data_IF_284555097255
#
_entry.id   IF_284555097255
#
_cell.length_a   1.000
_cell.length_b   1.000
_cell.length_c   1.000
_cell.angle_alpha   90.00
_cell.angle_beta   90.00
_cell.angle_gamma   90.00
#
_symmetry.space_group_name_H-M   'P 1'
#
loop_
_entity.id
_entity.type
_entity.pdbx_description
1 polymer ?
#
# COMPACT_ATOMS: atom_id res chain seq x y z
N UNK A 1 -10.59 -32.13 14.39
CA UNK A 1 -10.03 -31.17 13.52
C UNK A 1 -10.55 -30.40 12.55
N UNK A 2 -11.83 -29.93 12.57
CA UNK A 2 -12.34 -29.26 11.38
C UNK A 2 -11.71 -28.20 10.91
N UNK A 3 -10.50 -28.51 9.47
CA UNK A 3 -9.93 -27.75 8.90
C UNK A 3 -11.02 -26.60 8.05
N UNK A 4 -11.10 -25.53 8.76
CA UNK A 4 -12.31 -24.47 8.21
C UNK A 4 -11.64 -24.30 6.62
N UNK A 5 -11.90 -24.51 5.69
CA UNK A 5 -11.90 -23.67 4.60
C UNK A 5 -12.14 -22.70 4.06
N UNK A 6 -12.85 -21.92 4.63
CA UNK A 6 -12.95 -20.71 4.17
C UNK A 6 -12.12 -20.19 3.54
N UNK A 7 -12.48 -19.60 2.32
CA UNK A 7 -11.48 -19.31 1.32
C UNK A 7 -12.28 -17.78 1.79
N UNK A 8 -11.12 -16.93 2.37
CA UNK A 8 -11.36 -15.69 2.83
C UNK A 8 -12.14 -14.79 1.62
N UNK A 9 -13.30 -13.99 1.52
CA UNK A 9 -13.84 -13.57 1.08
C UNK A 9 -12.74 -12.88 0.49
N UNK A 10 -13.23 -12.21 -1.11
CA UNK A 10 -12.55 -11.91 -2.38
C UNK A 10 -13.57 -10.05 -2.37
N UNK A 11 -14.48 -10.25 -1.33
CA UNK A 11 -15.26 -8.98 -1.43
C UNK A 11 -14.58 -7.93 -0.55
N UNK A 12 -14.41 -6.58 -0.85
CA UNK A 12 -14.74 -5.65 0.38
C UNK A 12 -15.79 -5.69 1.10
N UNK A 13 -15.53 -5.31 2.43
CA UNK A 13 -16.74 -5.14 3.52
C UNK A 13 -17.06 -3.84 3.22
N UNK A 14 -18.68 -3.97 3.32
CA UNK A 14 -19.43 -2.51 3.68
C UNK A 14 -19.28 -2.34 5.10
N UNK A 15 -20.45 -1.22 5.48
CA UNK A 15 -20.41 -0.77 6.40
C UNK A 15 -21.34 -1.58 7.82
N UNK A 16 -21.91 -2.56 7.11
CA UNK A 16 -22.57 -3.32 7.88
C UNK A 16 -21.97 -4.43 8.17
N UNK A 17 -20.99 -4.90 7.06
CA UNK A 17 -20.06 -6.37 7.43
C UNK A 17 -18.69 -5.96 7.65
N UNK A 18 -18.16 -4.83 8.02
CA UNK A 18 -17.29 -4.31 8.56
C UNK A 18 -17.18 -4.97 9.73
N UNK A 19 -15.66 -4.56 10.89
CA UNK A 19 -15.69 -5.14 12.36
C UNK A 19 -15.41 -3.94 12.51
N UNK A 20 -16.39 -3.47 13.71
CA UNK A 20 -16.04 -2.22 14.67
C UNK A 20 -14.73 -1.43 14.60
N UNK A 21 -15.16 -0.25 14.69
CA UNK A 21 -13.61 0.64 15.09
C UNK A 21 -13.18 0.23 16.20
N UNK A 22 -12.07 0.43 16.63
CA UNK A 22 -10.84 0.55 17.73
C UNK A 22 -10.58 2.35 18.19
N UNK A 23 -10.78 2.82 19.32
CA UNK A 23 -10.75 3.98 20.40
C UNK A 23 -9.43 3.64 20.33
N UNK A 24 -7.94 2.84 20.35
CA UNK A 24 -6.72 2.96 20.62
C UNK A 24 -6.22 2.63 19.33
N UNK A 25 -4.96 3.07 19.30
CA UNK A 25 -4.04 3.48 18.35
C UNK A 25 -2.93 1.97 18.69
N UNK A 26 -2.30 1.43 17.42
CA UNK A 26 -1.01 0.60 17.44
C UNK A 26 0.12 1.71 17.90
N UNK A 27 1.04 1.25 19.71
CA UNK A 27 1.84 1.67 19.71
C UNK A 27 2.76 1.50 18.46
N UNK A 28 3.87 2.29 17.81
CA UNK A 28 4.95 2.30 17.32
C UNK A 28 6.07 2.86 18.09
N UNK A 29 7.22 2.24 18.06
CA UNK A 29 8.72 3.34 18.03
C UNK A 29 8.56 4.77 16.78
N UNK A 30 8.80 5.34 17.20
CA UNK A 30 9.00 6.76 16.25
C UNK A 30 10.39 6.85 15.50
N UNK A 31 11.22 5.86 15.75
CA UNK A 31 12.48 5.65 15.16
C UNK A 31 11.98 4.49 13.77
N UNK A 32 12.87 4.60 12.82
CA UNK A 32 13.15 3.92 11.59
C UNK A 32 14.32 3.16 12.26
N UNK A 33 14.03 1.45 11.91
CA UNK A 33 15.09 0.70 12.12
C UNK A 33 16.93 1.05 11.05
N UNK A 34 16.61 1.24 10.25
CA UNK A 34 17.31 1.31 9.02
C UNK A 34 17.65 2.72 9.15
N UNK A 35 17.02 3.62 8.79
CA UNK A 35 18.09 4.89 8.82
C UNK A 35 17.84 5.77 9.81
N UNK A 36 17.37 5.31 11.52
CA UNK A 36 17.40 6.25 12.59
C UNK A 36 16.39 7.52 12.25
N UNK A 37 16.03 7.65 11.22
CA UNK A 37 15.02 9.10 10.97
C UNK A 37 13.75 8.83 11.88
N UNK A 38 12.75 9.40 11.85
CA UNK A 38 11.44 9.46 12.32
C UNK A 38 10.57 8.96 11.50
N UNK A 39 9.67 7.89 11.83
CA UNK A 39 8.23 7.18 10.79
C UNK A 39 7.13 7.93 11.41
N UNK A 40 6.92 9.20 12.41
CA UNK A 40 6.07 9.87 12.26
C UNK A 40 5.75 11.08 12.08
N UNK A 41 5.13 11.85 12.02
CA UNK A 41 4.88 13.47 12.06
C UNK A 41 5.02 14.37 13.19
N UNK A 42 6.10 15.15 13.26
CA UNK A 42 5.97 15.95 12.00
C UNK A 42 7.33 15.48 11.52
N UNK A 43 7.50 15.19 10.45
CA UNK A 43 8.72 15.28 9.44
C UNK A 43 9.66 16.77 8.94
N UNK A 44 10.32 16.61 8.33
CA UNK A 44 11.12 17.91 7.71
C UNK A 44 10.00 18.24 6.64
N UNK A 45 10.09 19.54 6.67
CA UNK A 45 8.95 20.59 5.93
C UNK A 45 9.25 20.34 4.19
N UNK A 46 10.64 20.16 3.67
CA UNK A 46 10.80 19.75 2.58
C UNK A 46 10.31 18.00 1.57
N UNK A 47 10.06 17.55 3.02
CA UNK A 47 9.60 16.31 2.46
C UNK A 47 8.10 16.08 1.98
N UNK A 48 7.92 14.82 0.94
CA UNK A 48 6.87 14.88 0.40
C UNK A 48 6.58 13.31 1.53
N UNK A 49 5.38 12.73 0.97
CA UNK A 49 4.65 11.54 1.36
C UNK A 49 4.14 10.95 0.14
N UNK A 50 4.46 9.39 0.40
CA UNK A 50 3.50 8.52 -0.60
C UNK A 50 3.21 7.03 0.16
N UNK A 51 2.01 6.60 -0.48
CA UNK A 51 0.94 5.31 -0.01
C UNK A 51 1.00 4.23 -0.80
N UNK A 52 1.67 2.78 -0.87
CA UNK A 52 1.95 1.97 -1.79
C UNK A 52 1.10 0.78 -1.52
N UNK A 53 0.28 0.07 -2.04
CA UNK A 53 0.12 -1.54 -1.73
C UNK A 53 0.35 -2.41 -2.78
N UNK A 54 0.96 -3.34 -2.26
CA UNK A 54 1.73 -4.14 -3.45
C UNK A 54 2.06 -5.84 -2.97
N UNK A 55 0.91 -6.13 -1.64
CA UNK A 55 0.78 -7.30 -1.07
C UNK A 55 1.75 -7.06 0.03
N UNK A 56 2.32 -8.43 0.22
CA UNK A 56 2.63 -8.55 1.83
C UNK A 56 3.75 -7.11 2.09
N UNK A 57 3.56 -6.36 3.13
CA UNK A 57 4.24 -4.96 3.53
C UNK A 57 5.79 -5.39 4.26
N UNK A 58 6.03 -6.47 4.31
CA UNK A 58 7.33 -6.51 4.45
C UNK A 58 8.67 -6.75 3.82
N UNK A 59 7.76 -7.76 2.51
CA UNK A 59 8.95 -7.31 1.20
C UNK A 59 9.06 -6.36 0.52
N UNK A 60 7.71 -5.38 0.24
CA UNK A 60 7.29 -4.15 -0.14
C UNK A 60 7.86 -3.02 0.38
N UNK A 61 8.18 -3.10 1.85
CA UNK A 61 8.92 -1.65 2.56
C UNK A 61 10.45 -2.03 2.52
N UNK A 62 10.83 -2.88 2.19
CA UNK A 62 12.41 -3.14 1.93
C UNK A 62 12.73 -2.68 0.59
N UNK A 63 11.80 -2.10 -0.19
CA UNK A 63 12.23 -1.94 -1.62
C UNK A 63 12.29 -0.49 -1.77
N UNK A 64 11.39 0.58 -0.97
CA UNK A 64 11.51 1.78 -0.92
C UNK A 64 12.77 2.40 0.21
N UNK A 65 13.03 1.76 1.23
CA UNK A 65 13.81 2.03 2.10
C UNK A 65 15.22 2.08 1.50
N UNK A 66 15.76 1.03 0.80
CA UNK A 66 17.12 1.34 0.02
C UNK A 66 17.23 2.33 -1.43
N UNK A 67 15.97 2.56 -1.61
CA UNK A 67 16.24 3.92 -2.60
C UNK A 67 16.60 5.48 -1.80
N UNK A 68 17.49 5.87 -2.99
CA UNK A 68 18.35 7.11 -2.56
C UNK A 68 17.47 8.12 -2.72
N UNK A 69 17.39 8.90 -1.92
CA UNK A 69 15.98 10.00 -1.37
C UNK A 69 15.29 9.43 -1.05
N UNK A 70 15.17 8.68 -0.38
CA UNK A 70 14.06 8.16 0.26
C UNK A 70 14.75 7.81 2.39
N UNK A 71 13.69 8.92 2.76
CA UNK A 71 14.36 9.72 4.42
C UNK A 71 13.88 8.50 5.61
N UNK A 72 12.12 8.09 5.26
CA UNK A 72 12.09 6.68 6.16
C UNK A 72 10.67 5.94 5.32
N UNK A 73 10.51 4.72 6.11
CA UNK A 73 9.62 3.63 5.69
C UNK A 73 8.57 3.61 7.32
N UNK A 74 7.24 3.94 6.87
CA UNK A 74 6.73 2.75 7.62
C UNK A 74 5.43 1.86 7.00
N UNK A 75 4.60 0.95 7.25
CA UNK A 75 3.73 -0.18 6.89
C UNK A 75 2.50 0.32 7.75
N UNK A 76 1.45 -0.10 7.12
CA UNK A 76 0.28 0.29 7.72
C UNK A 76 -0.94 -0.55 6.54
N UNK A 77 -2.11 0.46 7.19
CA UNK A 77 -3.10 -0.41 6.62
C UNK A 77 -4.21 0.94 5.91
N UNK A 78 -4.39 0.76 5.13
CA UNK A 78 -5.70 1.88 4.30
C UNK A 78 -6.36 1.57 3.27
N UNK A 79 -6.98 2.46 2.28
CA UNK A 79 -8.06 2.49 1.72
C UNK A 79 -9.28 1.49 2.19
N UNK A 80 -9.36 1.16 3.28
CA UNK A 80 -10.86 0.42 4.27
C UNK A 80 -11.22 1.43 5.11
N UNK A 81 -12.84 0.65 5.68
CA UNK A 81 -13.13 1.62 6.33
C UNK A 81 -13.79 1.44 8.20
N UNK A 82 -12.67 0.23 8.60
CA UNK A 82 -12.70 0.22 9.74
C UNK A 82 -11.49 1.22 10.52
N UNK A 83 -11.84 2.17 11.79
CA UNK A 83 -10.96 3.13 12.34
C UNK A 83 -10.29 2.10 12.69
N UNK A 84 -8.28 2.93 12.90
CA UNK A 84 -7.39 1.71 13.84
C UNK A 84 -7.31 0.15 14.28
N UNK A 85 -7.37 -0.33 12.66
CA UNK A 85 -7.75 -1.84 12.75
C UNK A 85 -5.85 -2.36 13.13
N UNK A 86 -5.88 -4.12 14.06
CA UNK A 86 -4.74 -4.64 14.87
C UNK A 86 -4.69 -5.46 13.14
N UNK A 87 -3.38 -5.81 12.89
CA UNK A 87 -3.10 -7.06 12.07
C UNK A 87 -4.30 -8.17 11.97
N UNK A 88 -4.58 -8.91 13.70
CA UNK A 88 -5.36 -9.75 13.24
C UNK A 88 -6.84 -9.39 12.54
N UNK A 89 -7.19 -8.15 12.88
CA UNK A 89 -8.77 -7.38 12.53
C UNK A 89 -8.27 -7.67 10.75
N UNK A 90 -7.26 -6.93 9.80
CA UNK A 90 -7.08 -6.92 8.61
C UNK A 90 -6.54 -8.28 8.46
N UNK A 91 -6.12 -9.38 8.56
CA UNK A 91 -6.35 -10.65 8.70
C UNK A 91 -7.88 -11.34 8.06
N UNK A 92 -8.71 -11.19 8.98
CA UNK A 92 -10.20 -11.27 8.71
C UNK A 92 -10.56 -11.16 7.24
N UNK A 93 -10.04 -9.82 6.57
CA UNK A 93 -10.62 -9.41 5.46
C UNK A 93 -11.81 -8.47 5.87
N UNK A 94 -11.91 -8.24 6.49
CA UNK A 94 -13.29 -7.48 7.04
C UNK A 94 -12.91 -6.13 7.26
N UNK A 95 -11.87 -5.42 7.32
CA UNK A 95 -11.53 -4.48 7.73
C UNK A 95 -11.78 -2.90 6.55
N UNK A 96 -11.65 -4.04 5.21
CA UNK A 96 -11.36 -3.80 3.76
C UNK A 96 -10.39 -2.50 3.62
N UNK A 97 -9.47 -2.66 4.44
CA UNK A 97 -8.16 -2.18 4.33
C UNK A 97 -6.82 -3.34 3.50
N UNK A 98 -5.91 -2.67 3.12
CA UNK A 98 -4.95 -3.40 2.36
C UNK A 98 -3.80 -2.94 2.86
N UNK A 99 -2.74 -4.16 3.07
CA UNK A 99 -1.27 -3.86 3.66
C UNK A 99 -0.36 -2.69 2.67
N UNK A 100 -0.16 -1.55 3.06
CA UNK A 100 0.27 -0.45 2.76
C UNK A 100 1.91 0.19 3.22
N UNK A 101 2.95 0.65 2.60
CA UNK A 101 4.14 1.16 2.96
C UNK A 101 3.75 2.56 3.17
N UNK A 102 4.29 3.29 3.38
CA UNK A 102 3.88 4.98 3.52
C UNK A 102 5.78 5.12 3.42
N UNK A 103 5.85 6.22 2.60
CA UNK A 103 7.00 6.67 1.95
C UNK A 103 7.29 8.15 2.09
N UNK A 104 8.53 8.48 2.70
CA UNK A 104 8.40 10.08 3.34
C UNK A 104 10.08 9.97 2.18
N UNK A 105 9.94 11.21 1.49
CA UNK A 105 11.05 11.30 0.17
C UNK A 105 11.51 12.30 0.35
N UNK A 106 12.46 12.91 -0.39
CA UNK A 106 12.98 14.59 -0.86
C UNK A 106 12.58 14.11 -2.16
N UNK A 107 11.90 15.14 -2.69
CA UNK A 107 11.43 15.05 -4.49
C UNK A 107 12.94 15.90 -4.67
N UNK A 108 14.14 16.83 -4.29
CA UNK A 108 14.91 17.21 -4.42
C UNK A 108 15.65 16.25 -5.22
N UNK A 109 16.00 14.97 -4.44
CA UNK A 109 16.79 14.08 -4.94
C UNK A 109 15.95 12.68 -5.51
N UNK A 110 14.73 12.12 -5.47
CA UNK A 110 13.96 10.98 -5.93
C UNK A 110 12.49 11.47 -6.37
N UNK A 111 12.24 11.51 -7.58
CA UNK A 111 10.47 11.89 -8.14
C UNK A 111 9.87 11.07 -7.52
N UNK A 112 8.51 11.48 -7.57
CA UNK A 112 7.49 10.72 -7.20
C UNK A 112 6.99 9.29 -8.90
N UNK A 113 7.63 10.05 -9.75
CA UNK A 113 7.50 8.71 -10.96
C UNK A 113 8.70 7.69 -11.22
N UNK A 114 9.73 8.43 -9.96
CA UNK A 114 10.82 7.06 -9.46
C UNK A 114 10.64 5.95 -8.83
N UNK A 115 9.42 6.48 -7.53
CA UNK A 115 8.51 5.64 -6.88
C UNK A 115 7.82 4.78 -7.37
N UNK A 116 6.73 5.44 -8.26
CA UNK A 116 5.68 4.91 -9.60
C UNK A 116 6.76 3.43 -10.28
N UNK A 117 7.61 3.77 -10.74
CA UNK A 117 8.60 3.09 -11.46
C UNK A 117 8.83 1.76 -10.65
N UNK A 118 8.85 1.75 -9.53
CA UNK A 118 9.78 1.28 -8.72
C UNK A 118 8.54 0.03 -7.78
N UNK A 119 7.40 1.11 -7.79
CA UNK A 119 5.75 0.41 -7.74
C UNK A 119 5.31 -1.16 -8.68
N UNK A 120 6.08 -0.15 -9.81
CA UNK A 120 5.50 -1.04 -11.10
C UNK A 120 5.98 -2.77 -11.19
N UNK A 121 7.26 -2.35 -11.07
CA UNK A 121 8.35 -3.64 -11.52
C UNK A 121 8.58 -4.60 -10.23
N UNK A 122 8.33 -3.89 -8.93
CA UNK A 122 8.74 -4.95 -7.86
C UNK A 122 7.31 -5.52 -7.26
N UNK A 123 5.65 -6.06 -8.01
CA UNK A 123 4.24 -6.96 -7.77
C UNK A 123 4.30 -6.89 -9.39
N UNK A 124 2.88 -7.92 -8.98
CA UNK A 124 2.17 -8.00 -10.21
C UNK A 124 1.03 -7.38 -10.20
N UNK A 125 0.72 -6.38 -10.71
CA UNK A 125 -0.32 -5.81 -10.94
C UNK A 125 -1.87 -6.39 -11.15
N UNK A 126 -1.69 -7.14 -11.45
CA UNK A 126 -2.91 -7.39 -12.22
C UNK A 126 -3.57 -8.93 -11.54
N UNK A 127 -3.60 -8.85 -10.47
CA UNK A 127 -3.45 -9.98 -9.24
C UNK A 127 -5.08 -9.90 -8.58
N UNK A 128 -5.78 -8.96 -9.05
CA UNK A 128 -7.04 -8.74 -8.04
C UNK A 128 -6.54 -8.00 -6.02
N UNK A 129 -7.58 -9.38 -6.01
CA UNK A 129 -7.37 -9.54 -4.35
C UNK A 129 -6.33 -10.85 -4.06
N UNK A 130 -4.93 -10.27 -4.13
CA UNK A 130 -3.80 -11.39 -4.23
C UNK A 130 -3.00 -10.79 -4.79
N UNK A 131 -1.71 -11.34 -3.98
CA UNK A 131 -0.43 -11.06 -4.38
C UNK A 131 0.91 -12.26 -4.23
N UNK A 132 0.92 -13.58 -5.46
CA UNK A 132 1.82 -14.76 -5.36
C UNK A 132 0.66 -15.76 -4.91
N UNK A 133 1.00 -15.78 -3.63
CA UNK A 133 0.80 -16.56 -3.05
C UNK A 133 -0.25 -16.27 -1.47
N UNK A 134 -0.21 -14.98 -1.27
CA UNK A 134 -0.82 -14.06 -0.36
C UNK A 134 -2.31 -13.90 -0.96
N UNK A 135 -3.33 -14.37 -0.28
CA UNK A 135 -5.06 -14.45 -1.01
C UNK A 135 -5.84 -13.28 -0.29
N UNK A 136 -6.27 -12.59 -0.64
CA UNK A 136 -7.12 -11.78 0.34
C UNK A 136 -6.91 -10.22 0.22
N UNK A 137 -8.15 -9.58 0.16
CA UNK A 137 -8.32 -7.69 -0.14
C UNK A 137 -7.52 -6.75 0.63
N UNK A 138 -6.55 -7.91 1.36
CA UNK A 138 -5.74 -6.97 2.20
C UNK A 138 -4.07 -7.03 1.37
N UNK A 139 -4.07 -7.93 0.40
CA UNK A 139 -3.10 -7.84 -0.40
C UNK A 139 -2.88 -7.34 -1.79
N UNK A 140 -4.05 -6.71 -2.13
CA UNK A 140 -4.29 -5.92 -3.41
C UNK A 140 -3.45 -5.10 -4.09
N UNK A 141 -3.38 -4.72 -5.07
CA UNK A 141 -2.51 -3.75 -5.74
C UNK A 141 -2.80 -2.06 -5.37
N UNK A 142 -2.48 -1.13 -4.55
CA UNK A 142 -2.98 0.01 -4.56
C UNK A 142 -2.16 1.25 -4.26
N UNK A 143 -2.63 2.62 -5.04
CA UNK A 143 -1.70 3.60 -4.62
C UNK A 143 -3.19 4.40 -4.11
N UNK A 144 -2.26 5.25 -2.83
CA UNK A 144 -3.02 6.37 -2.22
C UNK A 144 -2.67 7.23 -2.22
N UNK A 145 -3.20 8.11 -2.86
CA UNK A 145 -2.47 9.18 -3.53
C UNK A 145 -2.99 10.54 -2.61
N UNK A 146 -2.25 11.43 -1.90
CA UNK A 146 -2.22 12.41 -1.09
C UNK A 146 -2.60 14.32 -2.00
N UNK A 147 -2.08 14.13 -2.74
CA UNK A 147 -2.40 15.71 -3.68
C UNK A 147 -3.03 15.03 -5.06
N UNK A 148 -3.24 15.80 -5.79
CA UNK A 148 -3.99 16.20 -7.42
C UNK A 148 -2.70 15.33 -7.96
N UNK A 149 -1.67 15.77 -7.41
CA UNK A 149 -0.41 15.33 -8.64
C UNK A 149 0.07 14.41 -8.80
N UNK A 150 0.20 13.79 -7.52
CA UNK A 150 0.36 12.20 -7.58
C UNK A 150 -0.65 11.49 -7.99
N UNK A 151 -2.26 12.09 -8.25
CA UNK A 151 -3.81 11.44 -8.48
C UNK A 151 -2.91 11.39 -10.23
N UNK A 152 -2.54 12.26 -10.93
CA UNK A 152 -2.53 12.23 -12.34
C UNK A 152 -1.25 11.31 -12.57
N UNK A 153 -0.13 11.66 -11.86
CA UNK A 153 1.13 10.75 -11.84
C UNK A 153 0.37 9.34 -11.99
N UNK A 154 -0.02 8.90 -11.14
CA UNK A 154 -0.54 7.85 -11.04
C UNK A 154 -1.05 7.17 -12.20
N UNK A 155 -2.29 7.61 -12.00
CA UNK A 155 -3.35 7.56 -13.55
C UNK A 155 -2.24 7.10 -14.82
N UNK A 156 -1.58 8.30 -15.33
CA UNK A 156 -0.54 8.42 -16.34
C UNK A 156 0.09 7.23 -16.05
N UNK A 157 1.25 6.28 -14.93
CA UNK A 157 2.01 5.83 -15.02
C UNK A 157 1.53 4.71 -15.09
N UNK A 158 0.23 4.34 -14.79
CA UNK A 158 -0.98 2.91 -14.71
C UNK A 158 -1.14 2.67 -15.81
N UNK A 159 -1.62 3.83 -17.17
CA UNK A 159 -1.59 3.79 -18.52
C UNK A 159 -0.86 3.39 -18.80
N UNK A 160 0.76 3.58 -18.68
CA UNK A 160 1.97 4.14 -19.42
C UNK A 160 2.36 2.34 -19.22
N UNK A 161 2.02 1.73 -18.19
CA UNK A 161 2.67 0.33 -17.67
C UNK A 161 1.56 -0.51 -18.34
N UNK A 162 0.52 -0.12 -18.04
CA UNK A 162 -0.78 -1.25 -19.04
C UNK A 162 -0.36 -1.60 -20.74
N UNK A 163 0.11 -0.37 -21.20
CA UNK A 163 0.87 -0.65 -22.88
C UNK A 163 1.89 -1.58 -22.57
N UNK A 164 2.49 -1.42 -21.78
CA UNK A 164 4.28 -2.41 -21.85
C UNK A 164 2.99 -3.70 -21.22
N UNK A 165 2.50 -4.05 -20.61
CA UNK A 165 1.94 -5.54 -20.37
C UNK A 165 1.25 -5.90 -21.27
N UNK A 166 0.60 -5.24 -22.24
CA UNK A 166 -0.26 -5.50 -23.01
C UNK A 166 0.86 -5.72 -24.15
N UNK A 167 1.95 -5.35 -24.46
CA UNK A 167 3.06 -6.14 -25.82
C UNK A 167 3.28 -7.12 -25.42
N UNK A 168 3.26 -7.56 -24.17
CA UNK A 168 3.50 -9.14 -23.45
C UNK A 168 2.31 -9.98 -23.66
N UNK A 169 1.40 -9.37 -23.84
CA UNK A 169 -0.05 -10.11 -23.77
C UNK A 169 -0.38 -10.58 -22.25
N UNK A 170 0.27 -9.82 -21.02
CA UNK A 170 -0.25 -10.07 -19.81
C UNK A 170 -1.46 -9.45 -19.39
N UNK A 171 -2.19 -9.88 -18.15
CA UNK A 171 -3.32 -9.82 -17.83
C UNK A 171 -3.93 -7.66 -17.34
N UNK A 172 -4.82 -7.23 -17.17
CA UNK A 172 -5.38 -6.02 -17.11
C UNK A 172 -4.78 -5.20 -15.42
N UNK A 173 -4.16 -4.12 -15.34
CA UNK A 173 -3.99 -4.08 -13.98
C UNK A 173 -5.34 -3.63 -13.02
N UNK A 174 -5.14 -4.46 -12.36
CA UNK A 174 -6.32 -4.26 -10.53
C UNK A 174 -5.96 -3.03 -9.97
N UNK A 175 -4.81 -2.82 -10.06
CA UNK A 175 -4.85 -1.48 -8.71
C UNK A 175 -5.56 -0.34 -8.40
N UNK A 176 -5.85 -0.25 -7.76
CA UNK A 176 -6.99 0.69 -7.09
C UNK A 176 -5.85 2.02 -7.22
N UNK A 177 -6.42 2.88 -7.39
CA UNK A 177 -6.42 4.16 -7.20
C UNK A 177 -6.74 5.61 -6.75
N UNK A 178 -6.98 5.93 -5.56
CA UNK A 178 -7.98 7.00 -4.54
C UNK A 178 -7.28 8.01 -3.86
N UNK A 179 -7.76 8.91 -3.46
CA UNK A 179 -7.20 9.90 -2.42
C UNK A 179 -7.08 8.61 -1.03
N UNK A 180 -5.78 9.18 -0.02
CA UNK A 180 -6.06 8.67 1.03
C UNK A 180 -6.62 9.39 1.72
N UNK A 181 -7.35 8.61 2.48
CA UNK A 181 -8.48 9.04 3.19
C UNK A 181 -7.94 9.12 5.10
#
# INVERSE_FOLDING_TARGET
>A
MLFNTDSKSLELPNTETAIPDRAELISVTSAHFVSGHTIVEPVPDNLEKSVFGLGCFWGAERLFWELDGVYSTAVGYAGGITANPTYEDVCTGLTGHTEVVLVYFDPAVICYQQLLAAFWESHNPTQGMRQGNDKGTQYRSAIYVVNDTQLKESQQSKKAYQVALDDIKYSFITTEIKNLE
#
